data_IF_242600936611
#
_entry.id   IF_242600936611
#
_cell.length_a   1.000
_cell.length_b   1.000
_cell.length_c   1.000
_cell.angle_alpha   90.00
_cell.angle_beta   90.00
_cell.angle_gamma   90.00
#
_symmetry.space_group_name_H-M   'P 1'
#
loop_
_entity.id
_entity.type
_entity.pdbx_description
1 polymer ?
#
# COMPACT_ATOMS: atom_id res chain seq x y z
N UNK A 1 -10.68 21.92 10.05
CA UNK A 1 -9.25 20.92 10.15
C UNK A 1 -9.33 20.14 9.27
N UNK A 2 -9.39 20.31 7.73
CA UNK A 2 -9.58 19.31 6.79
C UNK A 2 -8.25 19.47 5.87
N UNK A 3 -7.85 20.41 5.78
CA UNK A 3 -6.30 21.56 4.85
C UNK A 3 -4.76 21.46 4.81
N UNK A 4 -4.70 20.85 6.38
CA UNK A 4 -3.49 20.09 6.52
C UNK A 4 -3.14 18.81 5.74
N UNK A 5 -3.59 18.11 5.40
CA UNK A 5 -3.39 16.83 4.05
C UNK A 5 -3.58 17.04 2.91
N UNK A 6 -3.52 18.23 2.35
CA UNK A 6 -3.21 18.64 1.15
C UNK A 6 -2.08 19.31 0.50
N UNK A 7 -1.50 19.77 1.66
CA UNK A 7 0.37 20.20 1.63
C UNK A 7 1.03 19.33 1.15
N UNK A 8 1.10 18.16 1.47
CA UNK A 8 2.20 17.14 0.81
C UNK A 8 1.70 16.80 -0.06
N UNK A 9 2.51 16.39 -1.20
CA UNK A 9 2.45 16.24 -2.46
C UNK A 9 1.81 14.63 -2.66
N UNK A 10 0.74 14.66 -1.64
CA UNK A 10 0.09 13.28 -2.53
C UNK A 10 -0.67 13.06 -3.18
N UNK A 11 -0.09 13.18 -4.64
CA UNK A 11 -0.97 13.02 -5.60
C UNK A 11 -2.44 11.93 -5.43
N UNK A 12 -3.04 12.09 -5.26
CA UNK A 12 -4.52 11.43 -5.17
C UNK A 12 -4.05 9.60 -5.37
N UNK A 13 -3.94 9.34 -6.11
CA UNK A 13 -3.42 7.68 -6.83
C UNK A 13 -2.16 7.34 -5.66
N UNK A 14 -1.61 8.21 -5.17
CA UNK A 14 -0.63 7.75 -3.78
C UNK A 14 -1.25 6.98 -2.53
N UNK A 15 -2.40 8.36 -2.48
CA UNK A 15 -3.32 8.05 -1.21
C UNK A 15 -4.49 6.71 -0.92
N UNK A 16 -4.88 6.56 -2.77
CA UNK A 16 -5.36 4.88 -3.09
C UNK A 16 -4.60 3.94 -2.63
N UNK A 17 -3.30 3.91 -2.94
CA UNK A 17 -2.58 3.07 -2.39
C UNK A 17 -1.93 2.78 -1.00
N UNK A 18 -2.20 3.87 -0.15
CA UNK A 18 -1.62 3.73 1.45
C UNK A 18 -3.05 2.37 1.77
N UNK A 19 -4.33 2.88 1.94
CA UNK A 19 -5.26 2.16 2.18
C UNK A 19 -5.04 0.96 1.57
N UNK A 20 -4.59 0.88 0.26
CA UNK A 20 -4.53 -0.63 -0.19
C UNK A 20 -3.35 -1.84 0.79
N UNK A 21 -1.90 -0.55 1.07
CA UNK A 21 -1.23 -0.92 1.70
C UNK A 21 -1.44 -1.43 3.08
N UNK A 22 -2.33 -0.06 4.03
CA UNK A 22 -3.28 -0.68 4.96
C UNK A 22 -3.81 -2.02 5.06
N UNK A 23 -4.63 -2.52 4.01
CA UNK A 23 -6.09 -3.55 3.73
C UNK A 23 -4.67 -4.73 4.26
N UNK A 24 -3.53 -4.83 3.07
CA UNK A 24 -2.62 -5.43 3.03
C UNK A 24 -1.79 -6.62 4.56
N UNK A 25 -1.31 -5.32 4.98
CA UNK A 25 -1.21 -5.51 6.22
C UNK A 25 -1.62 -5.77 7.59
N UNK A 26 -3.57 -5.54 7.41
CA UNK A 26 -4.52 -5.81 7.91
C UNK A 26 -4.39 -7.82 7.58
N UNK A 27 -4.52 -8.10 6.41
CA UNK A 27 -4.88 -9.60 5.85
C UNK A 27 -3.22 -10.70 6.36
N UNK A 28 -2.30 -9.85 6.38
CA UNK A 28 -0.86 -10.28 6.55
C UNK A 28 -1.14 -10.49 8.13
N UNK A 29 -1.47 -9.61 8.93
CA UNK A 29 -1.41 -10.13 10.55
C UNK A 29 -2.52 -10.82 11.21
N UNK A 30 -3.68 -11.04 10.23
CA UNK A 30 -4.37 -11.82 10.53
C UNK A 30 -3.69 -13.20 9.80
N UNK A 31 -2.60 -13.51 9.33
CA UNK A 31 -2.27 -14.73 8.84
C UNK A 31 -2.49 -15.06 8.05
N UNK A 32 -3.31 -14.32 7.11
CA UNK A 32 -3.56 -14.19 5.72
C UNK A 32 -1.96 -14.45 4.59
N UNK A 33 -2.60 -15.34 3.76
CA UNK A 33 -1.17 -15.52 2.69
C UNK A 33 -1.01 -14.67 1.80
N UNK A 34 0.01 -14.06 1.85
CA UNK A 34 0.57 -12.63 0.92
C UNK A 34 0.55 -12.78 -0.42
N UNK A 35 0.22 -14.16 -0.97
CA UNK A 35 -0.35 -14.70 -2.28
C UNK A 35 -2.07 -14.33 -2.53
N UNK A 36 -2.87 -14.29 -1.48
CA UNK A 36 -3.90 -14.19 -1.45
C UNK A 36 -5.12 -13.02 -1.27
N UNK A 37 -3.55 -12.14 -0.29
CA UNK A 37 -4.40 -10.67 0.33
C UNK A 37 -3.75 -9.75 -1.27
N UNK A 38 -2.47 -9.98 -2.07
CA UNK A 38 -2.21 -9.35 -3.79
C UNK A 38 -2.95 -9.90 -4.36
N UNK A 39 -4.11 -11.21 -4.68
CA UNK A 39 -5.01 -11.25 -5.58
C UNK A 39 -5.80 -10.43 -5.04
N UNK A 40 -6.39 -10.14 -3.82
CA UNK A 40 -8.19 -9.71 -3.29
C UNK A 40 -7.75 -8.29 -3.89
N UNK A 41 -6.57 -8.23 -3.54
CA UNK A 41 -6.02 -6.22 -3.43
C UNK A 41 -6.36 -5.89 -4.69
N UNK A 42 -5.41 -6.50 -5.79
CA UNK A 42 -5.63 -6.74 -7.24
C UNK A 42 -6.43 -6.29 -7.79
N UNK A 43 -7.84 -7.46 -7.36
CA UNK A 43 -9.20 -7.18 -8.03
C UNK A 43 -10.12 -6.58 -7.37
N UNK A 44 -9.95 -5.70 -6.05
CA UNK A 44 -10.93 -4.73 -5.37
C UNK A 44 -10.43 -3.28 -5.38
N UNK A 45 -8.81 -3.00 -5.82
CA UNK A 45 -8.03 -1.75 -6.30
C UNK A 45 -8.30 -1.86 -8.14
N UNK A 46 -8.38 -2.17 -8.04
CA UNK A 46 -8.09 -3.02 -10.61
C UNK A 46 -6.70 -2.60 -11.07
N UNK A 47 -5.90 -2.98 -10.09
CA UNK A 47 -4.53 -2.87 -10.34
C UNK A 47 -4.05 -4.23 -10.23
N UNK A 48 -2.88 -4.01 -11.15
CA UNK A 48 -2.23 -5.53 -11.58
C UNK A 48 -1.38 -5.80 -10.53
N UNK A 49 -1.53 -7.44 -10.00
CA UNK A 49 -0.75 -8.28 -8.80
C UNK A 49 0.53 -7.85 -9.46
N UNK A 50 1.36 -7.19 -10.07
CA UNK A 50 2.54 -6.79 -10.23
C UNK A 50 3.12 -5.30 -9.86
N UNK A 51 1.92 -4.43 -10.18
CA UNK A 51 2.14 -3.34 -9.28
C UNK A 51 1.86 -2.98 -7.85
N UNK A 52 0.86 -4.28 -7.35
CA UNK A 52 0.57 -4.51 -6.29
C UNK A 52 2.08 -5.25 -5.59
N UNK A 53 2.66 -5.61 -6.15
CA UNK A 53 4.05 -6.31 -5.51
C UNK A 53 5.17 -5.27 -5.59
N UNK A 54 5.30 -4.23 -6.40
CA UNK A 54 5.61 -3.16 -6.65
C UNK A 54 6.06 -1.80 -5.71
N UNK A 55 4.51 -1.99 -5.01
CA UNK A 55 4.17 -1.07 -4.29
C UNK A 55 4.79 -1.91 -2.92
N UNK A 56 3.95 -2.55 -2.38
CA UNK A 56 4.21 -3.55 -1.07
C UNK A 56 5.87 -3.47 -0.96
N UNK A 57 7.02 -3.74 -2.14
CA UNK A 57 8.10 -4.15 -1.96
C UNK A 57 8.76 -2.04 -1.80
N UNK A 58 8.21 -1.93 -2.47
CA UNK A 58 8.21 0.03 -1.99
C UNK A 58 8.52 0.66 -0.82
N UNK A 59 7.40 -0.07 -0.15
CA UNK A 59 6.90 0.96 0.87
C UNK A 59 7.90 -0.42 2.12
N UNK A 60 8.06 -1.29 1.66
CA UNK A 60 9.08 -1.87 2.55
C UNK A 60 10.40 -1.52 2.25
N UNK A 61 10.61 -0.89 1.40
CA UNK A 61 11.73 -0.07 1.67
C UNK A 61 12.10 1.27 2.08
N UNK A 62 11.02 1.99 1.85
CA UNK A 62 10.80 3.10 2.56
C UNK A 62 10.49 3.22 3.64
N UNK A 63 10.09 2.09 4.17
CA UNK A 63 9.96 1.99 5.89
C UNK A 63 11.04 1.48 6.80
N UNK A 64 11.93 1.29 5.37
CA UNK A 64 13.38 1.15 6.12
C UNK A 64 13.84 2.54 6.50
N UNK A 65 14.33 2.96 7.93
CA UNK A 65 14.90 4.22 7.93
C UNK A 65 16.37 4.16 8.45
N UNK A 66 16.93 3.09 7.40
CA UNK A 66 18.43 3.18 7.32
C UNK A 66 18.88 3.60 6.18
N UNK A 67 18.22 4.68 5.47
CA UNK A 67 18.96 5.78 5.06
C UNK A 67 19.94 6.16 5.82
N UNK A 68 21.28 5.33 6.18
CA UNK A 68 21.92 5.96 6.73
C UNK A 68 23.83 6.34 6.00
#
# INVERSE_FOLDING_TARGET
>A
MLNRLRQSGIRLEDADYIDLFVDFNKMVADGEKVSYAVACLATNYRVSERKVYTLIKRFQSDCNPAAV
#
